data_IF_184317890267
#
_entry.id   IF_184317890267
#
_cell.length_a   1.000
_cell.length_b   1.000
_cell.length_c   1.000
_cell.angle_alpha   90.00
_cell.angle_beta   90.00
_cell.angle_gamma   90.00
#
_symmetry.space_group_name_H-M   'P 1'
#
loop_
_entity.id
_entity.type
_entity.pdbx_description
1 polymer ?
#
# COMPACT_ATOMS: atom_id res chain seq x y z
N UNK A 1 -30.12 8.25 0.23
CA UNK A 1 -28.91 9.60 0.10
C UNK A 1 -28.29 8.31 1.55
N UNK A 2 -27.14 8.57 1.66
CA UNK A 2 -26.65 7.84 3.17
C UNK A 2 -26.55 8.94 3.90
N UNK A 3 -26.97 7.85 5.95
CA UNK A 3 -27.45 8.81 6.77
C UNK A 3 -25.98 9.58 6.97
N UNK A 4 -26.12 11.08 7.51
CA UNK A 4 -25.08 11.58 7.67
C UNK A 4 -25.52 11.79 9.14
N UNK A 5 -24.24 11.62 9.91
CA UNK A 5 -24.76 11.31 11.74
C UNK A 5 -23.54 12.52 11.98
N UNK A 6 -23.72 13.18 12.82
CA UNK A 6 -22.72 14.48 13.55
C UNK A 6 -22.12 13.79 14.65
N UNK A 7 -20.83 13.97 14.34
CA UNK A 7 -19.50 13.71 15.68
C UNK A 7 -19.00 14.39 16.08
N UNK A 8 -19.04 14.71 17.24
CA UNK A 8 -17.82 15.77 18.26
C UNK A 8 -16.74 15.10 18.26
N UNK A 9 -15.50 15.48 17.69
CA UNK A 9 -13.97 15.41 17.52
C UNK A 9 -13.13 16.07 18.26
N UNK A 10 -12.40 15.90 18.67
CA UNK A 10 -11.61 17.05 19.49
C UNK A 10 -10.07 16.67 17.89
N UNK A 11 -9.46 18.28 17.75
CA UNK A 11 -8.57 18.49 16.90
C UNK A 11 -7.91 19.18 17.66
N UNK A 12 -6.24 19.32 16.95
CA UNK A 12 -5.15 20.60 17.30
C UNK A 12 -5.58 21.77 16.69
N UNK A 13 -5.15 22.97 17.65
CA UNK A 13 -5.67 24.16 17.14
C UNK A 13 -5.16 24.46 15.56
N UNK A 14 -4.02 23.53 15.31
CA UNK A 14 -3.43 23.73 14.05
C UNK A 14 -3.92 23.01 12.84
N UNK A 15 -4.94 21.98 13.33
CA UNK A 15 -5.94 21.09 12.22
C UNK A 15 -6.80 22.04 12.64
N UNK A 16 -7.52 22.54 13.06
CA UNK A 16 -9.07 23.76 12.79
C UNK A 16 -7.96 24.84 12.42
N UNK A 17 -6.99 25.42 12.41
CA UNK A 17 -6.66 26.57 11.32
C UNK A 17 -6.89 26.08 9.84
N UNK A 18 -5.62 24.75 9.82
CA UNK A 18 -5.66 24.41 8.06
C UNK A 18 -6.65 24.35 7.86
N UNK A 19 -7.89 23.32 8.32
CA UNK A 19 -9.42 23.40 7.91
C UNK A 19 -10.18 24.32 7.25
N UNK A 20 -9.91 25.38 8.40
CA UNK A 20 -10.52 26.95 7.84
C UNK A 20 -9.94 27.44 7.03
N UNK A 21 -8.55 27.32 6.73
CA UNK A 21 -7.89 28.57 5.73
C UNK A 21 -8.11 27.45 4.28
N UNK A 22 -8.58 26.18 4.65
CA UNK A 22 -8.91 25.69 3.41
C UNK A 22 -10.53 25.70 2.52
N UNK A 23 -11.41 26.33 3.46
CA UNK A 23 -12.72 27.07 3.63
C UNK A 23 -12.84 28.12 3.14
N UNK A 24 -12.30 29.00 3.90
CA UNK A 24 -12.07 30.34 3.69
C UNK A 24 -10.94 30.75 2.62
N UNK A 25 -10.52 29.59 1.91
CA UNK A 25 -9.90 30.03 0.50
C UNK A 25 -10.86 29.18 -0.62
N UNK A 26 -12.35 29.10 -0.25
CA UNK A 26 -13.01 28.68 -1.04
C UNK A 26 -12.94 26.70 -1.58
N UNK A 27 -11.73 26.01 -1.36
CA UNK A 27 -11.69 24.63 -1.56
C UNK A 27 -12.32 23.97 -1.33
N UNK A 28 -13.00 24.28 -0.21
CA UNK A 28 -14.19 23.47 0.18
C UNK A 28 -15.21 24.33 0.68
N UNK A 29 -16.35 23.95 0.77
CA UNK A 29 -17.82 24.81 0.83
C UNK A 29 -17.94 24.57 2.38
N UNK A 30 -17.68 23.49 3.19
CA UNK A 30 -17.26 23.05 4.28
C UNK A 30 -16.51 22.10 5.44
N UNK A 31 -16.38 22.70 6.27
CA UNK A 31 -15.88 21.89 7.28
C UNK A 31 -15.91 20.40 7.72
N UNK A 32 -16.69 20.19 7.35
CA UNK A 32 -17.16 18.37 6.79
C UNK A 32 -17.08 18.11 5.88
N UNK A 33 -16.79 18.44 5.12
CA UNK A 33 -16.50 17.95 3.62
C UNK A 33 -14.52 18.15 3.77
N UNK A 34 -13.84 18.61 4.18
CA UNK A 34 -12.76 18.26 4.32
C UNK A 34 -12.02 17.08 5.44
N UNK A 35 -13.02 17.12 6.55
CA UNK A 35 -12.74 16.46 7.36
C UNK A 35 -13.07 14.87 6.58
N UNK A 36 -14.33 14.55 5.93
CA UNK A 36 -14.61 13.22 5.29
C UNK A 36 -13.70 13.32 4.39
N UNK A 37 -13.14 14.13 3.28
CA UNK A 37 -11.84 13.60 2.60
C UNK A 37 -11.19 12.98 3.25
N UNK A 38 -10.73 13.78 4.50
CA UNK A 38 -9.16 13.30 5.48
C UNK A 38 -9.82 11.85 5.71
N UNK A 39 -10.92 11.35 6.09
CA UNK A 39 -11.64 9.95 6.17
C UNK A 39 -11.34 8.96 5.54
N UNK A 40 -11.81 9.70 4.04
CA UNK A 40 -11.81 8.43 2.88
C UNK A 40 -10.32 8.08 3.18
N UNK A 41 -9.09 9.09 2.66
CA UNK A 41 -8.40 9.05 2.72
C UNK A 41 -7.85 7.97 3.53
N UNK A 42 -8.10 8.57 5.04
CA UNK A 42 -7.34 7.15 5.86
C UNK A 42 -7.66 6.09 5.80
N UNK A 43 -8.96 5.86 5.34
CA UNK A 43 -9.65 4.13 4.81
C UNK A 43 -9.16 3.93 4.42
N UNK A 44 -8.47 4.74 2.97
CA UNK A 44 -7.79 3.66 1.14
C UNK A 44 -6.27 3.44 1.95
N UNK A 45 -5.73 4.32 2.96
CA UNK A 45 -4.95 3.86 3.33
C UNK A 45 -4.64 2.94 4.19
N UNK A 46 -5.86 2.82 5.15
CA UNK A 46 -5.62 1.38 6.11
C UNK A 46 -6.13 0.08 5.39
N UNK A 47 -6.79 0.05 4.19
CA UNK A 47 -7.25 -0.89 3.74
C UNK A 47 -5.86 -1.49 2.48
N UNK A 48 -5.24 -0.47 1.97
CA UNK A 48 -3.57 -0.93 1.55
C UNK A 48 -2.91 -1.78 2.45
N UNK A 49 -2.94 -0.95 3.63
CA UNK A 49 -2.08 -1.59 4.77
C UNK A 49 -2.91 -2.51 5.22
N UNK A 50 -3.54 -3.13 5.03
CA UNK A 50 -4.71 -4.71 5.44
C UNK A 50 -4.45 -6.06 4.01
N UNK A 51 -4.46 -5.12 3.12
CA UNK A 51 -3.93 -5.62 1.78
C UNK A 51 -2.61 -6.38 1.42
N UNK A 52 -1.31 -5.28 2.36
CA UNK A 52 -0.26 -5.91 2.40
C UNK A 52 0.25 -6.55 3.47
N UNK A 53 -0.70 -6.61 4.69
CA UNK A 53 -0.32 -7.74 5.50
C UNK A 53 -0.98 -8.92 5.30
N UNK A 54 -1.75 -8.94 4.26
CA UNK A 54 -2.38 -9.77 4.25
C UNK A 54 -1.71 -10.84 3.14
N UNK A 55 -0.88 -10.22 1.75
CA UNK A 55 -0.09 -10.88 1.20
C UNK A 55 1.55 -10.99 1.49
N UNK A 56 1.88 -10.65 2.52
CA UNK A 56 2.74 -10.97 3.71
C UNK A 56 2.91 -12.57 3.91
N UNK A 57 1.87 -12.18 4.91
CA UNK A 57 0.89 -12.99 5.47
C UNK A 57 0.86 -14.97 4.77
N UNK A 58 0.61 -14.46 3.80
CA UNK A 58 0.18 -15.62 1.94
C UNK A 58 1.66 -15.60 1.75
N UNK A 59 2.57 -14.94 1.60
CA UNK A 59 3.90 -15.39 0.81
C UNK A 59 4.63 -16.04 2.15
N UNK A 60 4.39 -15.67 3.37
CA UNK A 60 5.02 -17.10 4.20
C UNK A 60 4.46 -17.84 4.39
N UNK A 61 3.44 -18.44 4.15
CA UNK A 61 2.22 -19.30 4.67
C UNK A 61 2.71 -19.74 2.96
N UNK A 62 3.27 -19.61 1.93
CA UNK A 62 3.63 -20.45 0.76
C UNK A 62 5.00 -20.57 1.39
N UNK A 63 5.89 -20.29 1.89
CA UNK A 63 6.97 -20.14 2.37
C UNK A 63 7.45 -21.47 2.89
N UNK A 64 6.69 -21.19 4.30
CA UNK A 64 5.81 -22.76 5.07
C UNK A 64 6.01 -23.90 4.51
N UNK A 65 5.04 -23.94 3.45
CA UNK A 65 4.53 -24.77 2.60
C UNK A 65 5.67 -25.28 1.13
N UNK A 66 6.25 -24.66 1.17
CA UNK A 66 7.62 -25.12 0.32
C UNK A 66 8.46 -26.41 0.45
N UNK A 67 8.62 -26.53 1.63
CA UNK A 67 9.41 -27.66 1.96
C UNK A 67 10.43 -27.26 3.06
N UNK A 68 11.75 -27.63 3.11
CA UNK A 68 12.96 -27.36 3.41
C UNK A 68 13.76 -26.82 2.79
N UNK A 69 13.78 -25.61 3.51
CA UNK A 69 15.18 -24.74 2.34
C UNK A 69 16.39 -24.76 2.14
N UNK A 70 16.82 -26.15 3.23
CA UNK A 70 18.26 -26.36 3.11
C UNK A 70 19.21 -25.27 3.80
N UNK A 71 20.40 -25.49 3.33
CA UNK A 71 21.68 -24.69 3.31
C UNK A 71 21.86 -23.84 2.19
N UNK A 72 21.79 -22.48 2.14
CA UNK A 72 22.13 -21.79 1.41
C UNK A 72 23.14 -21.28 0.96
N UNK A 73 24.18 -21.65 -0.50
CA UNK A 73 25.43 -21.24 -1.03
C UNK A 73 25.19 -20.47 -2.13
N UNK A 74 25.38 -18.75 -1.24
CA UNK A 74 25.12 -17.60 -2.47
C UNK A 74 25.98 -17.89 -3.20
N UNK A 75 27.15 -18.09 -4.04
CA UNK A 75 27.67 -18.82 -4.90
C UNK A 75 27.16 -19.44 -5.89
N UNK A 76 26.93 -20.93 -5.75
CA UNK A 76 26.24 -21.57 -6.19
C UNK A 76 24.16 -21.00 -6.66
N UNK A 77 23.91 -20.19 -6.12
CA UNK A 77 22.55 -19.62 -6.24
C UNK A 77 22.77 -18.47 -7.09
N UNK A 78 24.11 -17.62 -6.91
CA UNK A 78 24.36 -16.83 -8.21
C UNK A 78 24.98 -17.66 -9.16
N UNK A 79 25.40 -18.78 -9.65
CA UNK A 79 25.63 -19.29 -11.11
C UNK A 79 24.02 -19.95 -11.30
N UNK A 80 23.26 -20.49 -10.73
CA UNK A 80 22.19 -21.32 -11.23
C UNK A 80 21.17 -19.71 -11.90
N UNK A 81 21.24 -18.48 -10.87
CA UNK A 81 20.62 -17.46 -11.20
C UNK A 81 20.86 -16.84 -12.63
N UNK A 82 22.50 -16.49 -13.10
CA UNK A 82 22.56 -16.33 -14.22
C UNK A 82 22.49 -17.49 -15.50
N UNK A 83 22.92 -18.87 -14.75
CA UNK A 83 22.03 -19.70 -16.16
C UNK A 83 20.90 -19.52 -16.48
N UNK A 84 19.66 -19.14 -15.71
CA UNK A 84 18.28 -18.93 -15.89
C UNK A 84 18.36 -17.88 -16.55
N UNK A 85 18.74 -16.88 -16.28
CA UNK A 85 18.60 -15.53 -17.17
C UNK A 85 18.94 -15.79 -18.51
N UNK A 86 20.32 -16.13 -19.18
CA UNK A 86 20.63 -16.96 -20.45
C UNK A 86 19.99 -16.83 -20.86
N UNK A 87 19.39 -18.56 -20.14
CA UNK A 87 18.60 -19.39 -21.01
C UNK A 87 17.25 -18.84 -21.66
N UNK A 88 16.67 -17.26 -20.39
CA UNK A 88 15.39 -16.58 -20.83
C UNK A 88 15.52 -15.40 -22.17
N UNK A 89 17.52 -15.59 -22.02
CA UNK A 89 17.54 -13.58 -23.08
C UNK A 89 17.52 -15.19 -24.61
N UNK A 90 18.25 -16.61 -24.52
CA UNK A 90 18.05 -17.25 -25.34
C UNK A 90 16.78 -17.90 -26.19
N UNK A 91 15.83 -17.70 -25.33
CA UNK A 91 14.27 -17.70 -25.77
C UNK A 91 13.31 -16.51 -25.88
N UNK A 92 14.04 -15.76 -25.62
CA UNK A 92 13.28 -14.27 -25.86
C UNK A 92 12.94 -14.21 -27.72
N UNK A 93 12.02 -14.17 -28.07
CA UNK A 93 12.01 -13.61 -29.85
C UNK A 93 12.99 -12.29 -30.00
N UNK A 94 13.61 -12.09 -30.78
CA UNK A 94 14.35 -10.89 -31.71
C UNK A 94 12.96 -9.85 -31.40
N UNK A 95 13.07 -9.11 -30.86
CA UNK A 95 12.25 -7.79 -31.81
C UNK A 95 13.05 -6.61 -32.17
N UNK A 96 13.06 -6.97 -33.53
CA UNK A 96 13.66 -6.56 -34.51
C UNK A 96 12.32 -5.15 -34.90
#
# INVERSE_FOLDING_TARGET
>A
MAKIEKISVALTGEQVSAIRAAVDGGEYATTSEVVREAIRDWQAKRQLRQDDISRLRKLWDDGLASGDAGPVDMTELRREARARLEAARKTAPDVA
#
